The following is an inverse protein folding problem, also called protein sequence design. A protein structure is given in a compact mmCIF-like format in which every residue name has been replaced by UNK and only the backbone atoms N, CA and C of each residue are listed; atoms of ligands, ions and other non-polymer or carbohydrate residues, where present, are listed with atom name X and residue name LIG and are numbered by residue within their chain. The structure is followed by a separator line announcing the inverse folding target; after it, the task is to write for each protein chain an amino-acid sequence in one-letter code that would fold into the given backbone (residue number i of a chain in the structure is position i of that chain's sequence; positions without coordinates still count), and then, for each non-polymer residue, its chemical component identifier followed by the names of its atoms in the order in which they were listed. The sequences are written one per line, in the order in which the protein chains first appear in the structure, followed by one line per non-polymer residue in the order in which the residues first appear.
data_IF_096830817395
#
_entry.id   IF_096830817395
#
_cell.length_a   1.000
_cell.length_b   1.000
_cell.length_c   1.000
_cell.angle_alpha   90.00
_cell.angle_beta   90.00
_cell.angle_gamma   90.00
#
_symmetry.space_group_name_H-M   'P 1'
#
loop_
_entity.id
_entity.type
_entity.pdbx_description
1 polymer ?
#
# COMPACT_ATOMS: atom_id res chain seq x y z
N UNK A 1 19.18 -8.28 6.36
CA UNK A 1 18.14 -7.95 5.68
C UNK A 1 18.04 -6.62 6.15
N UNK A 2 17.93 -5.39 4.95
CA UNK A 2 17.28 -4.41 4.96
C UNK A 2 16.11 -3.95 4.53
N UNK A 3 15.50 -3.28 4.67
CA UNK A 3 13.90 -2.73 4.08
C UNK A 3 13.57 -3.33 2.93
N UNK A 4 14.99 -2.12 2.17
CA UNK A 4 14.44 -2.54 0.92
C UNK A 4 14.58 -4.25 0.40
N UNK A 5 15.31 -4.99 1.09
CA UNK A 5 15.03 -6.27 0.43
C UNK A 5 13.57 -7.32 0.16
N UNK A 6 12.82 -6.37 1.47
CA UNK A 6 11.41 -6.76 1.11
C UNK A 6 10.96 -6.67 -0.10
N UNK A 7 11.26 -5.17 -0.79
CA UNK A 7 10.26 -4.69 -2.02
C UNK A 7 10.22 -5.70 -3.27
N UNK A 8 11.77 -6.32 -3.77
CA UNK A 8 11.43 -6.81 -5.10
C UNK A 8 10.26 -8.35 -4.93
N UNK A 9 10.13 -8.92 -3.94
CA UNK A 9 8.43 -9.96 -3.73
C UNK A 9 7.69 -9.42 -3.13
N UNK A 10 7.55 -7.81 -2.61
CA UNK A 10 5.78 -7.56 -2.69
C UNK A 10 5.76 -6.84 -4.06
N UNK A 11 6.70 -6.58 -4.89
CA UNK A 11 6.43 -5.92 -6.28
C UNK A 11 5.90 -7.48 -6.99
N UNK A 12 6.33 -8.46 -6.60
CA UNK A 12 5.97 -9.61 -7.22
C UNK A 12 4.59 -9.83 -7.06
N UNK A 13 4.46 -9.90 -5.99
CA UNK A 13 2.87 -10.32 -5.42
C UNK A 13 2.00 -9.49 -5.54
N UNK A 14 1.87 -7.86 -5.46
CA UNK A 14 1.33 -6.56 -5.80
C UNK A 14 0.78 -7.02 -7.27
N UNK A 15 1.71 -7.36 -8.30
CA UNK A 15 1.71 -7.44 -9.51
C UNK A 15 0.31 -8.84 -10.04
N UNK A 16 0.52 -9.85 -8.94
CA UNK A 16 0.01 -10.97 -9.21
C UNK A 16 -1.41 -10.79 -8.55
N UNK A 17 -1.57 -9.83 -7.53
CA UNK A 17 -2.91 -9.43 -6.86
C UNK A 17 -2.98 -8.72 -8.30
N UNK A 18 -2.79 -7.72 -8.76
CA UNK A 18 -3.33 -6.87 -9.37
C UNK A 18 -4.28 -7.58 -11.04
N UNK A 19 -3.42 -8.35 -11.54
CA UNK A 19 -3.81 -9.32 -12.49
C UNK A 19 -5.49 -10.09 -12.32
N UNK A 20 -5.12 -10.38 -11.47
CA UNK A 20 -6.23 -11.56 -10.61
C UNK A 20 -7.55 -10.54 -10.47
N UNK A 21 -7.15 -9.39 -9.62
CA UNK A 21 -8.36 -8.70 -9.64
C UNK A 21 -8.60 -7.34 -10.89
N UNK A 22 -7.77 -7.36 -11.81
CA UNK A 22 -8.00 -6.49 -12.72
C UNK A 22 -7.63 -7.33 -14.27
N UNK A 23 -8.33 -8.36 -14.22
CA UNK A 23 -8.25 -8.64 -15.46
C UNK A 23 -8.54 -8.63 -17.33
N UNK A 24 -9.37 -7.33 -16.68
CA UNK A 24 -9.38 -6.61 -18.21
C UNK A 24 -8.79 -5.31 -18.43
N UNK A 25 -7.87 -5.01 -17.22
CA UNK A 25 -7.71 -3.79 -17.33
C UNK A 25 -6.66 -3.64 -18.38
N UNK A 26 -6.31 -2.15 -19.08
CA UNK A 26 -5.33 -2.05 -20.68
C UNK A 26 -3.90 -2.42 -19.67
N UNK A 27 -3.20 -2.26 -18.45
CA UNK A 27 -2.18 -2.25 -18.20
C UNK A 27 -1.99 -1.96 -16.80
N UNK A 28 -1.12 -2.81 -16.51
CA UNK A 28 -0.72 -2.67 -14.98
C UNK A 28 0.81 -2.85 -14.83
N UNK A 29 1.10 -1.57 -13.92
CA UNK A 29 2.70 -1.41 -14.11
C UNK A 29 3.13 -1.71 -12.19
N UNK A 30 3.61 -2.10 -11.81
CA UNK A 30 4.44 -2.34 -10.53
C UNK A 30 6.10 -2.21 -10.52
N UNK A 31 6.22 -0.92 -9.47
CA UNK A 31 7.45 -0.43 -9.26
C UNK A 31 7.87 -0.26 -8.02
N UNK A 32 9.40 -0.54 -7.60
CA UNK A 32 10.37 0.07 -6.77
C UNK A 32 9.88 1.94 -6.81
N UNK A 33 9.17 2.78 -5.94
CA UNK A 33 9.34 3.83 -5.78
C UNK A 33 10.24 4.19 -4.50
N UNK A 34 10.94 3.50 -3.33
CA UNK A 34 11.00 4.29 -2.39
C UNK A 34 12.12 4.88 -2.45
N UNK A 35 13.01 5.19 -3.72
CA UNK A 35 14.13 6.02 -3.95
C UNK A 35 13.52 7.46 -4.44
N UNK A 36 12.69 7.40 -4.64
CA UNK A 36 11.72 8.84 -5.39
C UNK A 36 10.43 9.18 -4.89
N UNK A 37 9.91 10.58 -5.05
CA UNK A 37 8.83 11.73 -4.61
C UNK A 37 8.05 10.51 -5.70
N UNK A 38 6.53 10.53 -5.06
CA UNK A 38 5.64 9.96 -5.77
C UNK A 38 5.29 11.01 -7.07
N UNK A 39 5.57 11.44 -6.98
CA UNK A 39 4.52 12.71 -8.31
C UNK A 39 6.33 12.49 -9.24
N UNK A 40 7.35 12.45 -9.15
CA UNK A 40 8.56 12.07 -10.05
C UNK A 40 8.23 10.81 -10.65
N UNK A 41 7.96 9.91 -10.00
CA UNK A 41 7.61 8.32 -10.11
C UNK A 41 5.96 8.46 -11.36
N UNK A 42 5.31 8.78 -10.63
CA UNK A 42 4.16 8.99 -11.50
C UNK A 42 4.38 9.53 -13.04
N UNK A 43 5.12 11.08 -12.94
CA UNK A 43 5.58 11.88 -14.03
C UNK A 43 6.17 10.72 -15.16
N UNK A 44 7.31 9.82 -14.81
CA UNK A 44 7.55 8.61 -15.92
C UNK A 44 6.26 7.63 -16.32
N UNK A 45 5.64 7.79 -15.95
CA UNK A 45 4.11 6.95 -16.73
C UNK A 45 3.37 8.10 -16.91
N UNK A 46 3.41 9.21 -18.02
CA UNK A 46 2.53 10.22 -17.75
C UNK A 46 1.04 10.48 -17.09
N UNK A 47 1.30 10.41 -15.67
CA UNK A 47 0.69 10.58 -14.85
C UNK A 47 0.79 11.91 -14.09
N UNK A 48 -0.21 12.30 -13.74
CA UNK A 48 0.03 13.83 -12.64
C UNK A 48 -0.88 13.92 -12.09
N UNK A 49 -0.50 13.82 -10.60
CA UNK A 49 -1.11 13.82 -8.97
C UNK A 49 -0.66 15.40 -8.72
N UNK A 50 -1.89 16.00 -9.10
CA UNK A 50 -1.26 17.29 -8.87
C UNK A 50 -1.17 17.56 -7.24
N UNK A 51 -1.82 16.79 -6.25
CA UNK A 51 -1.99 16.68 -4.72
C UNK A 51 -1.07 16.19 -4.33
N UNK A 52 0.23 15.45 -4.71
CA UNK A 52 1.77 15.10 -4.45
C UNK A 52 2.56 15.88 -4.46
N UNK A 53 2.45 17.00 -5.34
CA UNK A 53 3.59 17.58 -6.13
C UNK A 53 4.32 18.73 -5.06
N UNK A 54 5.65 18.31 -4.58
CA UNK A 54 6.02 19.06 -3.62
C UNK A 54 5.49 18.90 -2.18
N UNK A 55 4.41 18.01 -2.01
CA UNK A 55 4.15 17.76 -0.74
C UNK A 55 5.38 16.45 0.02
N UNK A 56 6.41 15.98 -0.77
CA UNK A 56 7.72 14.78 -0.33
C UNK A 56 6.90 13.41 -0.24
N UNK A 57 6.25 13.02 -0.71
CA UNK A 57 5.37 11.72 -0.29
C UNK A 57 6.21 10.67 -1.02
N UNK A 58 7.14 9.36 -0.27
CA UNK A 58 7.91 8.57 -1.00
C UNK A 58 7.07 6.99 -0.35
N UNK A 59 7.06 6.40 -1.11
CA UNK A 59 6.24 5.27 -1.03
C UNK A 59 6.89 4.10 -1.20
N UNK A 60 7.07 3.20 -0.73
CA UNK A 60 8.24 1.91 -1.02
C UNK A 60 7.93 0.98 -2.43
N UNK A 61 7.00 0.54 -2.95
CA UNK A 61 6.16 0.00 -3.75
C UNK A 61 4.69 0.56 -4.69
N UNK A 62 4.82 0.99 -5.53
CA UNK A 62 4.02 1.21 -6.16
C UNK A 62 2.92 0.46 -7.43
N UNK A 63 1.65 0.02 -7.14
CA UNK A 63 0.82 -0.16 -8.27
C UNK A 63 0.09 0.71 -9.25
N UNK A 64 0.10 0.70 -10.45
CA UNK A 64 -0.38 1.23 -11.03
C UNK A 64 -1.54 0.52 -12.17
N UNK A 65 -2.84 0.43 -12.03
CA UNK A 65 -3.92 0.10 -13.10
C UNK A 65 -4.34 1.09 -14.13
N UNK A 66 -4.56 1.17 -15.10
CA UNK A 66 -4.60 1.55 -16.18
C UNK A 66 -6.04 0.75 -16.77
N UNK A 67 -7.25 1.25 -17.09
CA UNK A 67 -8.23 1.40 -17.74
C UNK A 67 -9.41 2.24 -18.22
N UNK A 68 -9.22 1.93 -19.62
CA UNK A 68 -10.26 2.86 -20.21
C UNK A 68 -10.03 4.50 -20.09
N UNK A 69 -8.99 4.46 -19.63
CA UNK A 69 -8.40 6.02 -19.83
C UNK A 69 -8.55 6.46 -17.59
N UNK A 70 -8.44 5.37 -17.06
CA UNK A 70 -8.82 5.81 -15.60
C UNK A 70 -7.64 5.38 -15.39
N UNK A 71 -6.58 5.63 -14.07
CA UNK A 71 -5.53 5.65 -13.31
C UNK A 71 -6.22 5.21 -12.15
N UNK A 72 -5.57 4.06 -11.33
CA UNK A 72 -5.84 3.50 -10.13
C UNK A 72 -4.51 2.90 -9.83
N UNK A 73 -4.27 4.12 -8.07
CA UNK A 73 -3.08 3.48 -7.38
C UNK A 73 -3.10 2.69 -6.65
N UNK A 74 -2.23 2.17 -6.09
CA UNK A 74 -2.06 0.97 -5.48
C UNK A 74 -0.72 1.50 -4.27
N UNK A 75 -0.79 1.31 -3.02
CA UNK A 75 0.85 1.14 -2.18
C UNK A 75 1.09 0.11 -1.42
N UNK A 76 2.17 0.26 -1.36
CA UNK A 76 2.71 -0.99 -0.31
C UNK A 76 4.03 0.03 0.61
N UNK A 77 3.31 0.22 2.37
CA UNK A 77 4.40 0.46 2.48
C UNK A 77 5.19 -0.27 3.52
N UNK A 78 6.11 -1.06 3.67
CA UNK A 78 6.80 -2.34 4.41
C UNK A 78 7.91 -1.28 5.53
N UNK A 79 7.90 -2.55 6.83
CA UNK A 79 8.38 -2.43 7.23
C UNK A 79 9.31 -3.78 7.85
N UNK A 80 10.57 -3.69 8.58
CA UNK A 80 11.37 -4.73 9.04
C UNK A 80 11.33 -5.19 10.42
N UNK A 81 10.39 -3.95 10.71
CA UNK A 81 10.13 -3.50 12.40
C UNK A 81 8.91 -4.08 13.02
N UNK A 82 8.85 -4.20 13.77
CA UNK A 82 7.34 -4.12 14.31
C UNK A 82 6.61 -3.02 14.48
N UNK A 83 5.05 -2.99 13.74
CA UNK A 83 4.02 -1.76 13.89
C UNK A 83 3.77 -0.71 14.37
N UNK A 84 4.01 0.27 13.77
CA UNK A 84 3.84 1.64 15.40
C UNK A 84 2.45 2.48 14.46
N UNK A 85 2.29 3.30 15.65
CA UNK A 85 0.96 4.41 15.25
C UNK A 85 1.50 5.42 13.89
N UNK A 86 2.89 5.65 14.17
CA UNK A 86 3.74 6.41 13.16
C UNK A 86 3.92 6.09 11.53
N UNK A 87 3.64 4.71 11.74
CA UNK A 87 3.64 4.09 10.06
C UNK A 87 2.37 4.22 10.00
N UNK A 88 1.16 3.52 10.73
CA UNK A 88 0.06 3.91 10.53
C UNK A 88 -0.40 4.90 9.88
N UNK A 89 -0.23 6.40 10.29
CA UNK A 89 -0.49 7.44 10.00
C UNK A 89 -0.25 8.52 9.07
N UNK A 90 1.56 8.09 9.12
CA UNK A 90 2.13 8.00 7.40
C UNK A 90 1.38 7.91 6.50
N UNK A 91 1.13 6.52 6.56
CA UNK A 91 0.25 6.32 5.37
C UNK A 91 -1.15 6.47 5.06
N UNK A 92 -1.65 6.42 6.32
CA UNK A 92 -3.17 6.87 6.19
C UNK A 92 -3.13 8.43 5.97
N UNK A 93 -2.62 9.63 6.04
CA UNK A 93 -2.13 10.50 5.54
C UNK A 93 -1.65 10.89 3.84
N UNK A 94 -0.69 9.78 3.35
CA UNK A 94 -0.61 9.61 1.96
C UNK A 94 -2.01 9.26 1.52
N UNK A 95 -2.73 8.37 1.41
CA UNK A 95 -3.98 7.70 1.74
C UNK A 95 -4.87 8.76 1.26
N UNK A 96 -5.30 9.61 2.57
CA UNK A 96 -6.11 10.85 2.38
C UNK A 96 -6.29 11.87 1.71
N UNK A 97 -4.42 12.15 1.00
CA UNK A 97 -4.02 13.10 0.00
C UNK A 97 -4.21 12.86 -1.76
N UNK A 98 -3.67 11.37 -1.67
CA UNK A 98 -3.64 10.81 -3.27
C UNK A 98 -5.04 9.67 -3.21
N UNK A 99 -5.78 9.78 -2.50
CA UNK A 99 -6.98 8.48 -2.72
C UNK A 99 -6.75 7.39 -3.88
N UNK A 100 -5.23 6.41 -3.22
CA UNK A 100 -5.16 5.37 -4.01
C UNK A 100 -6.30 4.36 -3.95
N UNK A 101 -6.27 3.68 -4.56
CA UNK A 101 -7.44 2.17 -4.49
C UNK A 101 -7.51 1.62 -3.54
N UNK A 102 -6.29 1.48 -2.87
CA UNK A 102 -5.85 0.37 -1.81
C UNK A 102 -4.48 0.95 -1.22
N UNK A 103 -4.47 0.75 0.12
CA UNK A 103 -3.20 0.55 0.33
C UNK A 103 -2.46 -0.45 1.38
N UNK A 104 -1.58 -1.14 1.54
CA UNK A 104 -0.93 -1.88 2.22
C UNK A 104 -0.13 -1.68 3.37
N UNK A 105 -0.15 -1.44 4.63
CA UNK A 105 0.95 -1.82 5.28
C UNK A 105 1.71 -3.17 6.05
N UNK A 106 2.84 -3.01 5.63
CA UNK A 106 3.39 -4.39 5.82
C UNK A 106 4.82 -4.63 6.65
N UNK A 107 4.81 -5.65 7.52
CA UNK A 107 5.92 -6.09 7.97
C UNK A 107 6.13 -7.27 8.41
N UNK A 108 7.60 -7.49 8.18
CA UNK A 108 7.98 -9.20 8.49
C UNK A 108 8.49 -9.25 9.72
N UNK A 109 7.70 -8.27 10.43
CA UNK A 109 7.97 -8.67 11.89
C UNK A 109 6.62 -9.29 12.82
N UNK A 110 6.21 -8.10 13.36
CA UNK A 110 4.51 -8.32 14.15
C UNK A 110 4.10 -7.01 14.24
N UNK A 111 2.65 -6.67 14.07
CA UNK A 111 1.93 -5.79 14.06
C UNK A 111 2.14 -4.81 15.36
N UNK A 112 2.93 -5.07 16.49
CA UNK A 112 3.04 -4.15 17.27
C UNK A 112 2.08 -3.21 18.16
N UNK A 113 2.25 -2.09 17.80
CA UNK A 113 1.17 -1.55 18.96
C UNK A 113 0.23 -1.93 18.30
N UNK A 114 0.02 -2.10 17.28
CA UNK A 114 -1.26 -2.17 15.88
C UNK A 114 -1.94 -3.45 16.05
N UNK A 115 -1.32 -3.98 16.64
CA UNK A 115 -2.10 -5.80 17.07
C UNK A 115 -3.23 -5.49 18.28
N UNK A 116 -2.82 -4.26 19.35
CA UNK A 116 -4.29 -4.04 20.26
C UNK A 116 -4.69 -3.28 19.89
N UNK A 117 -4.77 -1.66 19.20
CA UNK A 117 -5.63 -1.27 18.32
C UNK A 117 -6.70 -1.85 17.51
N UNK A 118 -6.15 -2.79 16.52
CA UNK A 118 -6.93 -3.63 15.45
C UNK A 118 -7.73 -4.50 16.31
N UNK A 119 -7.10 -5.45 17.25
CA UNK A 119 -7.32 -6.84 17.31
C UNK A 119 -8.23 -6.73 18.63
N UNK A 120 -7.82 -5.94 19.74
CA UNK A 120 -8.82 -5.62 20.92
C UNK A 120 -9.53 -4.39 21.21
N UNK A 121 -8.90 -3.40 20.74
CA UNK A 121 -9.99 -2.52 20.47
C UNK A 121 -10.94 -2.40 19.44
N UNK A 122 -10.81 -3.21 18.22
CA UNK A 122 -11.43 -3.25 17.27
C UNK A 122 -11.37 -1.87 16.60
N UNK A 123 -10.40 -1.26 16.53
CA UNK A 123 -10.60 0.56 16.03
C UNK A 123 -10.05 0.42 14.27
N UNK A 124 -11.09 -0.74 13.95
CA UNK A 124 -10.91 -0.65 12.06
C UNK A 124 -11.05 0.50 11.28
N UNK A 125 -12.05 1.17 11.97
CA UNK A 125 -12.34 2.74 11.29
C UNK A 125 -10.70 3.19 11.26
N UNK A 126 -9.97 3.40 12.13
CA UNK A 126 -8.88 4.03 11.57
C UNK A 126 -7.92 3.10 10.27
N UNK A 127 -8.48 2.38 9.98
CA UNK A 127 -8.11 2.25 8.49
C UNK A 127 -8.60 2.52 7.32
N UNK A 128 -10.09 3.05 7.65
CA UNK A 128 -10.78 3.45 6.60
C UNK A 128 -10.34 5.34 5.92
N UNK A 129 -10.21 5.32 5.04
CA UNK A 129 -9.59 6.45 4.42
C UNK A 129 -10.33 7.42 3.29
N UNK A 130 -11.15 6.46 2.57
CA UNK A 130 -12.27 6.85 1.49
C UNK A 130 -13.03 7.73 2.00
N UNK A 131 -13.80 8.75 1.60
CA UNK A 131 -15.14 9.73 1.54
C UNK A 131 -16.66 9.04 1.01
N UNK A 132 -17.28 9.67 2.12
CA UNK A 132 -18.70 9.53 1.45
C UNK A 132 -19.42 8.29 1.62
N UNK A 133 -19.63 7.91 0.21
CA UNK A 133 -20.10 6.27 0.19
C UNK A 133 -19.07 5.33 -0.42
N UNK A 134 -17.65 6.02 -0.66
CA UNK A 134 -16.61 5.05 -1.05
C UNK A 134 -16.06 4.65 0.17
N UNK A 135 -16.34 3.39 0.32
CA UNK A 135 -15.43 2.71 1.67
C UNK A 135 -14.27 2.22 0.58
N UNK A 136 -12.46 2.71 1.14
CA UNK A 136 -11.52 2.72 1.05
C UNK A 136 -10.83 2.09 2.03
N UNK A 137 -9.84 1.20 2.42
CA UNK A 137 -9.77 0.81 3.87
C UNK A 137 -7.87 0.64 3.39
N UNK A 138 -6.93 0.74 4.13
CA UNK A 138 -5.60 0.80 4.46
C UNK A 138 -5.60 -0.75 4.64
N UNK A 139 -4.85 -2.23 4.36
CA UNK A 139 -4.54 -3.33 4.82
C UNK A 139 -3.38 -3.48 5.89
N UNK A 140 -3.62 -4.25 6.45
CA UNK A 140 -2.13 -4.39 7.67
C UNK A 140 -2.17 -5.68 7.48
N UNK A 141 -0.52 -5.90 7.49
CA UNK A 141 -0.38 -7.77 7.72
C UNK A 141 0.76 -8.06 7.76
N UNK A 142 1.18 -8.86 8.35
CA UNK A 142 2.53 -9.66 8.69
C UNK A 142 2.67 -10.36 6.87
N UNK A 143 4.26 -9.78 6.71
CA UNK A 143 4.43 -10.58 5.27
C UNK A 143 5.21 -11.32 5.76
N UNK A 144 5.14 -12.85 5.25
CA UNK A 144 5.84 -14.10 5.20
C UNK A 144 6.96 -14.30 4.41
N UNK A 145 8.31 -14.20 4.62
CA UNK A 145 9.46 -14.67 4.34
C UNK A 145 9.66 -15.82 3.05
N UNK A 146 9.26 -16.81 3.74
CA UNK A 146 9.23 -18.14 3.20
C UNK A 146 8.30 -18.11 2.08
N UNK A 147 7.06 -17.88 2.11
CA UNK A 147 6.24 -17.53 0.63
C UNK A 147 6.37 -16.51 -0.17
N UNK A 148 6.83 -15.72 0.24
CA UNK A 148 6.81 -13.72 -0.12
C UNK A 148 5.51 -13.67 -0.76
N UNK A 149 4.69 -13.81 0.55
CA UNK A 149 3.10 -12.88 0.12
C UNK A 149 3.06 -13.07 1.91
N UNK A 150 1.79 -11.89 1.98
CA UNK A 150 0.91 -11.54 3.64
C UNK A 150 0.44 -12.69 3.89
N UNK A 151 0.40 -12.62 5.25
CA UNK A 151 0.21 -14.05 6.04
C UNK A 151 -1.45 -13.58 5.99
N UNK A 152 -2.32 -14.78 5.03
CA UNK A 152 -3.61 -14.12 5.10
C UNK A 152 -4.40 -14.64 6.49
N UNK A 153 -3.65 -15.02 7.52
CA UNK A 153 -4.32 -15.16 9.31
C UNK A 153 -4.14 -13.86 9.99
N UNK A 154 -2.91 -13.02 9.48
CA UNK A 154 -2.61 -11.88 10.41
C UNK A 154 -3.28 -10.66 9.53
N UNK A 155 -3.67 -10.54 8.68
CA UNK A 155 -4.23 -9.38 7.58
C UNK A 155 -5.81 -9.09 7.93
N UNK A 156 -5.78 -7.79 8.27
CA UNK A 156 -6.72 -7.02 8.59
C UNK A 156 -7.01 -5.40 7.99
N UNK A 157 -8.11 -5.64 7.30
CA UNK A 157 -9.34 -6.30 6.83
C UNK A 157 -9.11 -7.46 6.04
N UNK A 158 -9.30 -8.04 5.97
CA UNK A 158 -9.43 -9.66 4.90
C UNK A 158 -9.69 -8.95 3.72
N UNK A 159 -9.06 -9.79 2.97
CA UNK A 159 -8.96 -9.89 1.36
C UNK A 159 -10.34 -10.70 0.95
#
# INVERSE_FOLDING_TARGET
MREFDLYPPMQEWLELYLRDKYKSSDEIIVVDAHSERLDRVLRKYNIIQEEAIGVDIQIDVLGIVKKAGKVKLFFIEAKKTSLTLRDLGQLWAYCKLIDPEEAFLMTSADLGALNKLLKVYKRDDLLDFGEGKRIKKMKVAIWNMQTNSPDSASMIPKI
#
